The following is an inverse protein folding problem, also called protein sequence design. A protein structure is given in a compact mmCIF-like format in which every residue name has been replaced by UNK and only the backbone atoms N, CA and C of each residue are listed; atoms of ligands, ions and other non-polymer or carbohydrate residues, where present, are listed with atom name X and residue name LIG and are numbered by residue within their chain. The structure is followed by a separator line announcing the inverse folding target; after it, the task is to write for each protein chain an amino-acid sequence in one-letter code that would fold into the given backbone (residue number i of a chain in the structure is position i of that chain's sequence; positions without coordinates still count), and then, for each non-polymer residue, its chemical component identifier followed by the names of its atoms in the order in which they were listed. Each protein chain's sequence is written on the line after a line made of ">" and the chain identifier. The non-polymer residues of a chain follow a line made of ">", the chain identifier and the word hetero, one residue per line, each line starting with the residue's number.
data_IF_397965990099
#
_entry.id   IF_397965990099
#
_cell.length_a   1.000
_cell.length_b   1.000
_cell.length_c   1.000
_cell.angle_alpha   90.00
_cell.angle_beta   90.00
_cell.angle_gamma   90.00
#
_symmetry.space_group_name_H-M   'P 1'
#
loop_
_entity.id
_entity.type
_entity.pdbx_description
1 polymer ?
#
# COMPACT_ATOMS: atom_id res chain seq x y z
N UNK A 1 46.12 17.89 3.82
CA UNK A 1 45.17 18.64 2.73
C UNK A 1 43.89 18.36 2.59
N UNK A 2 42.77 19.57 3.64
CA UNK A 2 41.96 18.98 3.90
C UNK A 2 40.85 19.81 2.48
N UNK A 3 40.23 18.52 2.04
CA UNK A 3 38.87 18.98 0.79
C UNK A 3 37.94 19.57 1.35
N UNK A 4 37.55 20.82 1.09
CA UNK A 4 36.70 21.47 1.68
C UNK A 4 34.95 20.56 1.07
N UNK A 5 34.50 19.50 2.08
CA UNK A 5 33.10 19.37 1.26
C UNK A 5 32.62 20.24 1.97
N UNK A 6 31.88 20.97 0.90
CA UNK A 6 30.70 22.05 1.05
C UNK A 6 29.86 20.94 0.87
N UNK A 7 28.97 20.68 2.17
CA UNK A 7 27.26 20.15 1.92
C UNK A 7 26.46 21.08 1.56
N UNK A 8 26.30 20.70 0.11
CA UNK A 8 24.93 21.13 -0.61
C UNK A 8 24.38 20.68 0.31
N UNK A 9 23.10 21.44 0.62
CA UNK A 9 21.73 21.00 1.62
C UNK A 9 21.09 20.47 0.63
N UNK A 10 20.62 19.41 0.05
CA UNK A 10 19.48 18.35 -0.56
C UNK A 10 17.97 19.14 -0.02
N UNK A 11 18.05 20.30 -0.17
CA UNK A 11 16.74 21.15 0.10
C UNK A 11 15.62 20.68 -0.15
N UNK A 12 14.56 19.89 -0.16
CA UNK A 12 13.22 19.99 -0.57
C UNK A 12 12.93 19.10 -2.11
N UNK A 13 13.33 17.54 -1.62
CA UNK A 13 13.15 16.90 -2.92
C UNK A 13 12.57 15.40 -2.07
N UNK A 14 12.09 15.34 -0.66
CA UNK A 14 12.10 14.23 -0.23
C UNK A 14 10.66 13.55 0.02
N UNK A 15 9.76 14.93 0.29
CA UNK A 15 8.48 14.43 0.70
C UNK A 15 7.06 15.36 -0.17
N UNK A 16 7.09 15.17 -1.22
CA UNK A 16 5.85 15.23 -1.64
C UNK A 16 5.19 14.51 -0.95
N UNK A 17 4.22 14.42 -0.37
CA UNK A 17 2.98 13.44 0.28
C UNK A 17 2.22 12.94 -0.97
N UNK A 18 2.56 11.97 -1.43
CA UNK A 18 1.84 11.40 -2.73
C UNK A 18 0.52 11.29 -2.95
N UNK A 19 -0.41 11.61 -3.39
CA UNK A 19 -1.45 11.74 -3.73
C UNK A 19 -1.82 9.88 -3.40
N UNK A 20 -3.01 9.73 -3.24
CA UNK A 20 -3.47 8.00 -2.73
C UNK A 20 -3.53 7.26 -3.91
N UNK A 21 -3.99 8.63 -5.19
CA UNK A 21 -4.02 7.68 -6.34
C UNK A 21 -2.66 7.61 -6.81
N UNK A 22 -1.37 7.81 -6.81
CA UNK A 22 -0.68 7.36 -6.97
C UNK A 22 0.29 6.32 -6.44
N UNK A 23 -0.39 6.22 -5.04
CA UNK A 23 0.36 5.38 -4.48
C UNK A 23 -0.83 4.11 -4.39
N UNK A 24 -1.55 3.93 -4.74
CA UNK A 24 -2.50 2.97 -5.58
C UNK A 24 -1.98 2.32 -7.24
N UNK A 25 -1.81 3.42 -7.71
CA UNK A 25 -0.81 3.02 -9.33
C UNK A 25 0.12 1.92 -8.71
N UNK A 26 1.02 2.72 -7.74
CA UNK A 26 2.38 1.89 -8.02
C UNK A 26 2.42 0.65 -7.21
N UNK A 27 1.25 0.60 -6.13
CA UNK A 27 0.99 -1.08 -5.18
C UNK A 27 0.43 -1.73 -6.49
N UNK A 28 -0.35 -1.26 -7.08
CA UNK A 28 -0.87 -1.96 -8.41
C UNK A 28 0.11 -2.29 -9.52
N UNK A 29 1.08 -2.11 -9.54
CA UNK A 29 2.02 -1.90 -10.81
C UNK A 29 3.33 -2.91 -9.80
N UNK A 30 3.64 -2.89 -8.55
CA UNK A 30 5.05 -3.39 -7.76
C UNK A 30 4.13 -4.73 -6.80
N UNK A 31 3.09 -4.25 -6.17
CA UNK A 31 1.99 -5.43 -5.41
C UNK A 31 0.75 -6.04 -6.47
N UNK A 32 1.05 -6.57 -7.07
CA UNK A 32 -0.37 -6.72 -7.75
C UNK A 32 -1.53 -7.54 -7.26
N UNK A 33 -0.84 -8.92 -6.53
CA UNK A 33 -1.69 -9.35 -5.87
C UNK A 33 -2.22 -8.98 -4.47
N UNK A 34 -1.45 -8.27 -3.97
CA UNK A 34 -1.82 -7.37 -2.39
C UNK A 34 -2.99 -6.57 -3.09
N UNK A 35 -3.29 -6.01 -4.11
CA UNK A 35 -3.77 -5.14 -4.89
C UNK A 35 -5.16 -5.69 -4.99
N UNK A 36 -5.02 -6.54 -5.69
CA UNK A 36 -5.94 -7.61 -6.50
C UNK A 36 -6.94 -8.55 -4.87
N UNK A 37 -6.18 -8.64 -4.12
CA UNK A 37 -6.63 -9.54 -2.95
C UNK A 37 -7.82 -8.39 -2.34
N UNK A 38 -7.44 -7.31 -1.96
CA UNK A 38 -8.48 -5.68 -1.24
C UNK A 38 -9.53 -5.72 -2.03
N UNK A 39 -9.04 -5.48 -3.57
CA UNK A 39 -10.31 -5.43 -4.40
C UNK A 39 -11.16 -6.37 -4.68
N UNK A 40 -10.61 -7.53 -4.04
CA UNK A 40 -11.76 -8.93 -4.32
C UNK A 40 -12.61 -9.11 -3.03
N UNK A 41 -12.18 -8.82 -1.95
CA UNK A 41 -12.36 -8.77 -0.58
C UNK A 41 -13.78 -7.62 -0.67
N UNK A 42 -12.88 -6.31 -0.93
CA UNK A 42 -13.72 -4.86 -0.93
C UNK A 42 -15.36 -5.34 -1.69
N UNK A 43 -15.41 -6.03 -3.25
CA UNK A 43 -16.86 -6.21 -3.67
C UNK A 43 -17.38 -7.46 -2.88
N UNK A 44 -16.64 -8.31 -2.10
CA UNK A 44 -17.49 -9.20 -1.56
C UNK A 44 -18.06 -8.53 -0.45
N UNK A 45 -17.96 -7.61 0.43
CA UNK A 45 -18.05 -7.20 1.10
C UNK A 45 -19.48 -5.85 1.15
N UNK A 46 -19.29 -5.74 -0.25
CA UNK A 46 -20.12 -4.71 -1.10
C UNK A 46 -21.35 -5.47 -1.63
N UNK A 47 -21.36 -6.86 -2.13
CA UNK A 47 -21.91 -7.36 -2.60
C UNK A 47 -23.08 -8.01 -1.69
N UNK A 48 -22.00 -8.66 -0.41
CA UNK A 48 -22.79 -8.91 0.84
C UNK A 48 -23.20 -8.42 1.94
N UNK A 49 -24.00 -9.37 2.67
CA UNK A 49 -24.56 -8.50 3.93
C UNK A 49 -23.54 -9.15 5.19
N UNK A 50 -22.36 -9.66 4.66
CA UNK A 50 -21.08 -10.06 5.43
C UNK A 50 -20.75 -8.52 6.21
N UNK A 51 -20.27 -8.55 7.55
CA UNK A 51 -18.84 -7.18 8.06
C UNK A 51 -17.74 -7.45 7.85
N UNK A 52 -17.51 -8.35 7.63
CA UNK A 52 -15.96 -9.06 7.64
C UNK A 52 -15.68 -9.90 6.74
N UNK A 53 -14.55 -9.94 5.35
CA UNK A 53 -14.52 -10.77 4.37
C UNK A 53 -13.18 -11.39 4.52
N UNK A 54 -13.18 -12.72 4.87
CA UNK A 54 -11.86 -13.78 5.29
C UNK A 54 -10.57 -13.87 3.80
N UNK A 55 -9.77 -13.14 3.73
CA UNK A 55 -8.62 -13.32 3.14
C UNK A 55 -8.44 -15.08 2.89
N UNK A 56 -8.50 -15.41 1.86
CA UNK A 56 -7.82 -16.14 1.23
C UNK A 56 -6.94 -16.85 1.65
N UNK A 57 -5.86 -18.18 1.95
CA UNK A 57 -4.42 -18.02 2.18
C UNK A 57 -3.42 -17.86 1.32
N UNK A 58 -2.37 -16.98 1.55
CA UNK A 58 -1.61 -16.44 0.07
C UNK A 58 -0.62 -17.68 0.44
N UNK A 59 -0.13 -17.95 -0.63
CA UNK A 59 1.50 -18.95 -1.63
C UNK A 59 2.11 -18.23 -0.67
N UNK A 60 3.46 -18.46 -0.64
CA UNK A 60 4.95 -18.09 0.15
C UNK A 60 5.00 -16.43 -0.41
N UNK A 61 5.13 -16.89 -1.88
CA UNK A 61 5.46 -15.78 -3.18
C UNK A 61 4.73 -14.13 -2.75
N UNK A 62 3.29 -14.99 -2.38
CA UNK A 62 2.05 -14.03 -2.54
C UNK A 62 1.88 -13.31 -0.68
N UNK A 63 2.67 -14.25 0.03
CA UNK A 63 2.44 -13.69 1.91
C UNK A 63 3.50 -12.40 1.49
N UNK A 64 4.54 -12.63 1.03
CA UNK A 64 5.65 -11.27 1.02
C UNK A 64 4.84 -9.94 0.26
N UNK A 65 4.13 -9.78 -0.35
CA UNK A 65 3.46 -8.72 -1.01
C UNK A 65 2.29 -8.35 0.02
N UNK A 66 1.52 -9.22 0.49
CA UNK A 66 0.70 -9.09 1.57
C UNK A 66 0.91 -8.14 2.62
N UNK A 67 2.48 -8.94 3.45
CA UNK A 67 3.22 -7.93 4.04
C UNK A 67 3.86 -6.93 4.04
N UNK A 68 4.14 -6.44 2.69
CA UNK A 68 5.22 -4.84 2.39
C UNK A 68 4.01 -4.33 2.33
N UNK A 69 2.47 -4.40 1.74
CA UNK A 69 1.87 -3.60 1.72
C UNK A 69 1.45 -3.36 3.04
N UNK A 70 0.68 -3.86 4.21
CA UNK A 70 0.22 -3.85 5.78
C UNK A 70 1.50 -3.10 6.38
N UNK A 71 2.63 -3.51 6.35
CA UNK A 71 3.42 -3.03 7.03
C UNK A 71 3.65 -1.54 6.83
N UNK A 72 3.16 -1.02 5.63
CA UNK A 72 3.41 0.72 5.44
C UNK A 72 1.73 1.02 5.24
N UNK A 73 2.10 1.62 6.59
CA UNK A 73 0.73 2.71 7.58
C UNK A 73 0.33 3.51 5.74
N UNK A 74 0.93 4.48 5.11
CA UNK A 74 0.59 5.19 3.74
C UNK A 74 0.23 4.33 2.56
N UNK A 75 0.73 3.45 2.69
CA UNK A 75 0.04 1.85 1.35
C UNK A 75 -1.31 0.94 2.23
N UNK A 76 -1.35 1.00 3.36
CA UNK A 76 -2.59 1.03 3.50
C UNK A 76 -3.61 1.52 3.59
N UNK A 77 -3.23 3.07 4.50
CA UNK A 77 -4.62 3.95 4.46
C UNK A 77 -4.80 4.34 3.35
N UNK A 78 -3.73 4.43 1.93
CA UNK A 78 -4.24 4.54 0.56
C UNK A 78 -5.22 3.42 -0.28
N UNK A 79 -5.21 2.26 0.73
CA UNK A 79 -5.57 1.44 -0.09
C UNK A 79 -7.05 0.73 0.06
N UNK A 80 -7.13 1.14 1.85
CA UNK A 80 -8.43 1.54 2.63
C UNK A 80 -9.15 2.89 1.94
N UNK A 81 -8.59 4.22 2.04
CA UNK A 81 -9.46 5.41 1.18
C UNK A 81 -9.95 4.95 -0.14
N UNK A 82 -9.35 4.47 -1.04
CA UNK A 82 -9.51 3.91 -2.26
C UNK A 82 -10.43 3.00 -2.40
N UNK A 83 -10.49 1.94 -1.87
CA UNK A 83 -11.43 0.90 -1.85
C UNK A 83 -13.08 1.09 -0.47
N UNK A 84 -12.71 2.05 -0.08
CA UNK A 84 -13.96 2.22 1.34
C UNK A 84 -14.07 1.28 2.42
N UNK A 85 -12.96 0.54 2.77
CA UNK A 85 -12.81 -0.52 3.47
C UNK A 85 -11.56 -0.40 4.58
N UNK A 86 -11.50 -1.01 5.93
CA UNK A 86 -11.07 -0.88 6.99
C UNK A 86 -10.25 -2.66 6.61
N UNK A 87 -8.73 -2.54 6.75
CA UNK A 87 -7.84 -3.67 6.76
C UNK A 87 -7.67 -4.07 8.11
N UNK A 88 -8.04 -4.77 8.53
CA UNK A 88 -7.60 -5.97 10.10
C UNK A 88 -6.60 -5.76 9.98
N UNK A 89 -5.54 -5.37 11.33
CA UNK A 89 -4.08 -5.67 11.54
C UNK A 89 -3.70 -6.71 12.38
#
# INVERSE_FOLDING_TARGET
>A
MSSDVTPHPLADAGARTARDEDVVAAVRASLPYAYRLVAALADELRSGTAEFADAPAPSEAERGQVRCALSSEAIRGSLERHFGVVLAS
#
